data_IF_435068011537
#
_entry.id   IF_435068011537
#
_cell.length_a   1.000
_cell.length_b   1.000
_cell.length_c   1.000
_cell.angle_alpha   90.00
_cell.angle_beta   90.00
_cell.angle_gamma   90.00
#
_symmetry.space_group_name_H-M   'P 1'
#
loop_
_entity.id
_entity.type
_entity.pdbx_description
1 polymer ?
#
# COMPACT_ATOMS: atom_id res chain seq x y z
N UNK A 1 -13.82 4.04 30.98
CA UNK A 1 -12.74 3.14 30.10
C UNK A 1 -12.98 1.98 29.36
N UNK A 2 -13.30 2.13 27.89
CA UNK A 2 -14.00 0.80 27.31
C UNK A 2 -12.54 -0.31 27.06
N UNK A 3 -12.49 -1.03 27.85
CA UNK A 3 -11.61 -1.82 27.27
C UNK A 3 -11.72 -2.46 26.13
N UNK A 4 -10.36 -2.41 25.14
CA UNK A 4 -10.71 -2.18 23.25
C UNK A 4 -10.29 -3.56 23.93
N UNK A 5 -11.67 -4.33 23.56
CA UNK A 5 -11.12 -6.56 23.31
C UNK A 5 -9.93 -6.34 22.33
N UNK A 6 -8.82 -7.14 22.82
CA UNK A 6 -7.69 -6.59 22.14
C UNK A 6 -8.06 -7.74 20.05
N UNK A 7 -7.62 -6.54 19.37
CA UNK A 7 -7.30 -6.71 17.80
C UNK A 7 -7.37 -8.25 17.94
N UNK A 8 -8.24 -9.21 16.76
CA UNK A 8 -8.26 -10.68 16.83
C UNK A 8 -6.54 -11.19 16.38
N UNK A 9 -5.11 -11.15 16.90
CA UNK A 9 -4.17 -11.02 16.56
C UNK A 9 -4.09 -12.86 16.39
N UNK A 10 -3.57 -12.87 14.79
CA UNK A 10 -3.51 -14.24 14.53
C UNK A 10 -4.64 -14.87 14.36
N UNK A 11 -5.92 -14.51 14.70
CA UNK A 11 -6.99 -15.43 14.10
C UNK A 11 -7.40 -15.40 13.01
N UNK A 12 -7.12 -14.76 11.90
CA UNK A 12 -7.29 -14.59 10.35
C UNK A 12 -5.45 -14.13 9.74
N UNK A 13 -6.04 -15.15 8.49
CA UNK A 13 -5.16 -14.89 7.75
C UNK A 13 -5.13 -14.36 6.46
N UNK A 14 -4.20 -14.15 5.54
CA UNK A 14 -4.00 -13.68 3.64
C UNK A 14 -3.65 -15.06 3.97
N UNK A 15 -4.77 -16.09 2.75
CA UNK A 15 -4.15 -17.36 2.38
C UNK A 15 -3.65 -17.41 0.74
N UNK A 16 -4.20 -15.97 0.01
CA UNK A 16 -3.29 -15.87 -1.01
C UNK A 16 -2.93 -14.51 -1.49
N UNK A 17 -2.54 -14.18 -2.48
CA UNK A 17 -2.25 -12.36 -3.23
C UNK A 17 -2.20 -12.67 -5.01
N UNK A 18 -2.91 -12.08 -5.58
CA UNK A 18 -2.53 -11.97 -7.23
C UNK A 18 -2.30 -10.78 -7.56
N UNK A 19 -1.56 -10.47 -8.73
CA UNK A 19 -1.81 -9.27 -9.45
C UNK A 19 -1.89 -9.50 -10.63
N UNK A 20 -2.51 -8.46 -11.42
CA UNK A 20 -3.09 -8.92 -13.32
C UNK A 20 -2.74 -7.52 -13.72
N UNK A 21 -2.38 -7.63 -15.26
CA UNK A 21 -2.26 -6.37 -16.22
C UNK A 21 -1.23 -5.46 -15.43
N UNK A 22 -0.09 -5.66 -14.52
CA UNK A 22 0.28 -4.68 -14.21
C UNK A 22 1.13 -3.44 -15.07
N UNK A 23 1.34 -2.25 -15.08
CA UNK A 23 1.87 -1.53 -16.57
C UNK A 23 0.56 -0.65 -17.50
N UNK A 24 0.78 -2.06 -18.33
CA UNK A 24 -0.37 -1.43 -19.37
C UNK A 24 -1.29 -2.26 -20.27
N UNK A 25 -2.55 -2.25 -19.73
CA UNK A 25 -3.37 -3.52 -20.15
C UNK A 25 -4.42 -2.91 -20.81
N UNK A 26 -3.94 -2.78 -22.58
CA UNK A 26 -5.37 -1.93 -23.01
C UNK A 26 -6.47 -3.19 -23.52
N UNK A 27 -7.29 -2.59 -23.39
CA UNK A 27 -8.92 -3.32 -23.86
C UNK A 27 -9.51 -4.09 -22.51
N UNK A 28 -8.47 -3.61 -21.13
CA UNK A 28 -9.90 -3.90 -19.88
C UNK A 28 -10.15 -2.63 -19.19
N UNK A 29 -11.40 -3.08 -18.50
CA UNK A 29 -11.59 -2.04 -17.89
C UNK A 29 -11.37 -1.72 -16.32
N UNK A 30 -11.44 -1.31 -15.70
CA UNK A 30 -11.25 -1.38 -13.80
C UNK A 30 -11.75 -2.62 -13.59
N UNK A 31 -12.85 -2.81 -13.57
CA UNK A 31 -13.67 -3.79 -13.22
C UNK A 31 -13.31 -5.35 -13.87
N UNK A 32 -12.31 -5.53 -14.95
CA UNK A 32 -12.30 -6.80 -15.50
C UNK A 32 -10.67 -6.72 -15.05
N UNK A 33 -9.83 -5.75 -14.76
CA UNK A 33 -8.64 -6.01 -13.70
C UNK A 33 -8.96 -6.25 -12.64
N UNK A 34 -9.75 -5.64 -11.89
CA UNK A 34 -9.92 -5.68 -10.33
C UNK A 34 -10.56 -7.58 -10.24
N UNK A 35 -11.53 -8.07 -11.48
CA UNK A 35 -11.72 -9.39 -11.28
C UNK A 35 -10.77 -10.38 -11.94
N UNK A 36 -10.20 -10.31 -12.46
CA UNK A 36 -8.80 -11.03 -13.22
C UNK A 36 -7.68 -11.21 -11.72
N UNK A 37 -7.45 -10.26 -11.16
CA UNK A 37 -6.63 -10.44 -10.01
C UNK A 37 -7.86 -10.92 -8.90
N UNK A 38 -8.81 -11.28 -8.76
CA UNK A 38 -9.90 -11.79 -7.93
C UNK A 38 -9.56 -13.37 -8.31
N UNK A 39 -10.23 -13.47 -9.77
CA UNK A 39 -10.37 -14.91 -10.07
C UNK A 39 -9.32 -15.70 -9.87
N UNK A 40 -7.53 -15.42 -10.01
CA UNK A 40 -6.66 -15.72 -9.63
C UNK A 40 -5.80 -16.23 -8.08
N UNK A 41 -5.90 -14.71 -7.47
CA UNK A 41 -6.56 -15.20 -5.79
C UNK A 41 -7.14 -16.21 -5.28
N UNK A 42 -8.19 -16.26 -6.16
CA UNK A 42 -9.06 -17.38 -5.56
C UNK A 42 -8.80 -18.90 -5.85
N UNK A 43 -8.25 -19.04 -6.96
CA UNK A 43 -7.79 -20.14 -7.71
C UNK A 43 -6.50 -20.47 -6.79
N UNK A 44 -5.47 -19.58 -6.38
CA UNK A 44 -4.47 -19.32 -5.88
C UNK A 44 -4.67 -20.13 -4.54
N UNK A 45 -5.81 -19.60 -3.77
CA UNK A 45 -6.20 -19.95 -2.12
C UNK A 45 -6.81 -21.74 -2.43
N UNK A 46 -7.09 -22.30 -3.13
CA UNK A 46 -7.73 -23.63 -3.44
C UNK A 46 -9.14 -23.31 -3.43
N UNK A 47 -9.59 -22.41 -3.88
CA UNK A 47 -10.80 -21.94 -3.62
C UNK A 47 -11.61 -21.70 -4.91
N UNK A 48 -13.02 -21.58 -4.74
CA UNK A 48 -14.20 -21.11 -5.55
C UNK A 48 -14.65 -19.86 -5.26
N UNK A 49 -15.16 -19.64 -6.41
CA UNK A 49 -16.01 -17.94 -6.19
C UNK A 49 -17.08 -18.41 -5.52
N UNK A 50 -17.86 -19.64 -5.70
CA UNK A 50 -18.88 -19.84 -4.64
C UNK A 50 -18.30 -19.99 -3.40
N UNK A 51 -16.94 -20.18 -3.01
CA UNK A 51 -16.73 -20.03 -1.65
C UNK A 51 -16.33 -18.74 -1.00
N UNK A 52 -16.68 -17.88 -1.77
CA UNK A 52 -16.13 -16.37 -1.15
C UNK A 52 -18.00 -16.00 -1.11
N UNK A 53 -17.78 -15.41 0.74
CA UNK A 53 -19.00 -15.19 0.61
C UNK A 53 -18.81 -13.67 1.30
N UNK A 54 -17.65 -12.60 1.24
CA UNK A 54 -17.55 -11.22 1.59
C UNK A 54 -16.73 -10.92 0.15
N UNK A 55 -17.55 -9.48 -0.01
CA UNK A 55 -16.33 -8.62 -1.05
C UNK A 55 -16.16 -7.45 -0.54
N UNK A 56 -14.45 -6.93 -0.70
CA UNK A 56 -14.38 -5.60 -0.41
C UNK A 56 -13.69 -4.82 -1.34
N UNK A 57 -13.86 -3.89 -1.70
CA UNK A 57 -13.54 -2.90 -3.31
C UNK A 57 -13.47 -1.39 -3.03
N UNK A 58 -12.33 -1.11 -3.13
CA UNK A 58 -12.42 0.50 -3.37
C UNK A 58 -12.32 0.91 -5.00
N UNK A 59 -12.77 0.18 -6.17
CA UNK A 59 -13.32 0.82 -6.91
C UNK A 59 -14.65 2.13 -7.34
N UNK A 60 -13.92 2.68 -8.59
CA UNK A 60 -14.58 3.87 -8.65
C UNK A 60 -15.84 3.71 -9.13
N UNK A 61 -16.57 3.09 -9.64
CA UNK A 61 -17.87 2.72 -10.27
C UNK A 61 -19.00 1.78 -9.11
N UNK A 62 -18.42 1.40 -7.85
CA UNK A 62 -18.49 0.52 -7.14
C UNK A 62 -18.93 0.77 -5.32
N UNK A 63 -19.58 1.64 -5.41
CA UNK A 63 -19.69 2.06 -3.66
C UNK A 63 -19.89 0.82 -2.72
N UNK A 64 -20.53 -0.40 -2.79
CA UNK A 64 -20.22 -1.28 -1.92
C UNK A 64 -19.63 -2.54 -2.29
N UNK A 65 -19.10 -2.76 -3.14
CA UNK A 65 -18.57 -3.71 -3.36
C UNK A 65 -19.10 -5.04 -4.39
N UNK A 66 -20.19 -4.77 -4.42
CA UNK A 66 -21.76 -5.02 -5.07
C UNK A 66 -21.10 -5.49 -6.87
N UNK A 67 -21.10 -4.28 -7.10
CA UNK A 67 -21.20 -4.71 -8.99
C UNK A 67 -19.65 -5.24 -9.13
N UNK A 68 -18.89 -5.56 -8.39
CA UNK A 68 -17.48 -6.39 -8.69
C UNK A 68 -18.09 -7.91 -8.03
N UNK A 69 -18.78 -8.06 -6.97
CA UNK A 69 -19.82 -9.50 -6.74
C UNK A 69 -20.28 -9.76 -7.89
N UNK A 70 -21.09 -9.29 -8.36
CA UNK A 70 -22.19 -9.54 -9.47
C UNK A 70 -21.24 -9.56 -10.63
N UNK A 71 -20.51 -9.09 -11.07
CA UNK A 71 -19.51 -9.20 -12.32
C UNK A 71 -19.19 -10.81 -12.39
N UNK A 72 -18.32 -11.10 -10.70
CA UNK A 72 -17.96 -12.46 -10.79
C UNK A 72 -18.78 -13.69 -10.28
N UNK A 73 -20.05 -13.15 -10.53
CA UNK A 73 -21.45 -14.12 -9.61
C UNK A 73 -21.50 -14.82 -8.70
N UNK A 74 -20.51 -13.72 -7.80
CA UNK A 74 -20.32 -14.01 -6.08
C UNK A 74 -21.79 -13.47 -5.26
N UNK A 75 -22.24 -13.90 -4.17
CA UNK A 75 -23.75 -14.00 -3.57
C UNK A 75 -22.95 -13.62 -1.93
N UNK A 76 -22.78 -12.61 -1.76
CA UNK A 76 -22.02 -12.62 -0.69
C UNK A 76 -22.95 -12.13 0.70
N UNK A 77 -22.59 -12.93 1.18
CA UNK A 77 -23.19 -12.22 2.86
C UNK A 77 -22.55 -10.65 3.45
N UNK A 78 -21.68 -10.49 3.32
CA UNK A 78 -20.74 -8.75 3.50
C UNK A 78 -20.36 -8.48 2.31
N UNK A 79 -20.72 -7.25 2.01
CA UNK A 79 -19.76 -6.40 1.13
C UNK A 79 -19.65 -5.33 2.04
N UNK A 80 -18.39 -4.45 1.46
CA UNK A 80 -18.22 -2.99 1.98
C UNK A 80 -17.29 -2.25 0.90
N UNK A 81 -17.44 -1.17 0.57
CA UNK A 81 -16.46 -0.15 0.14
C UNK A 81 -15.93 0.99 0.61
N UNK A 82 -14.84 1.34 0.99
CA UNK A 82 -14.46 3.10 1.26
C UNK A 82 -13.72 3.72 0.08
N UNK A 83 -13.56 4.22 -0.31
CA UNK A 83 -12.29 5.07 -1.04
C UNK A 83 -11.58 6.10 -0.27
N UNK A 84 -11.13 6.09 0.92
CA UNK A 84 -9.99 7.38 1.31
C UNK A 84 -8.81 7.67 0.52
N UNK A 85 -8.54 6.10 -0.68
CA UNK A 85 -7.53 5.98 -1.03
C UNK A 85 -6.27 4.76 -0.99
N UNK A 86 -5.09 4.54 -1.10
CA UNK A 86 -4.68 3.68 -0.65
C UNK A 86 -4.66 3.17 0.52
N UNK A 87 -4.91 3.40 1.15
CA UNK A 87 -5.19 3.26 2.89
C UNK A 87 -6.64 2.54 3.14
N UNK A 88 -7.33 2.27 2.03
CA UNK A 88 -8.57 1.95 1.67
C UNK A 88 -8.26 0.37 2.31
N UNK A 89 -7.40 -0.24 1.50
CA UNK A 89 -6.99 -1.46 1.35
C UNK A 89 -6.49 -2.29 2.95
N UNK A 90 -5.87 -1.60 3.78
CA UNK A 90 -5.67 -2.06 5.14
C UNK A 90 -6.89 -1.87 5.99
N UNK A 91 -7.67 -1.09 5.55
CA UNK A 91 -8.73 -0.83 6.65
C UNK A 91 -9.61 -1.83 5.76
N UNK A 92 -9.74 -2.76 4.73
CA UNK A 92 -10.22 -3.52 4.34
C UNK A 92 -9.99 -4.74 4.93
N UNK A 93 -8.43 -5.14 5.52
CA UNK A 93 -8.09 -6.32 5.78
C UNK A 93 -8.10 -6.31 7.49
N UNK A 94 -8.41 -4.78 8.30
CA UNK A 94 -8.97 -4.68 9.31
C UNK A 94 -10.51 -5.16 9.18
N UNK A 95 -10.92 -4.89 8.74
CA UNK A 95 -12.55 -5.11 8.69
C UNK A 95 -13.28 -6.52 8.43
N UNK A 96 -12.37 -6.97 7.33
CA UNK A 96 -12.04 -8.26 6.93
C UNK A 96 -11.86 -9.57 8.27
N UNK A 97 -10.89 -9.23 8.71
CA UNK A 97 -10.66 -10.08 10.05
C UNK A 97 -11.36 -9.52 11.36
N UNK A 98 -12.00 -8.55 11.35
CA UNK A 98 -13.15 -8.59 12.62
C UNK A 98 -14.40 -9.22 11.91
N UNK A 99 -14.59 -9.07 10.59
CA UNK A 99 -15.70 -9.58 10.00
C UNK A 99 -15.55 -11.25 10.23
N UNK A 100 -14.55 -11.98 9.91
CA UNK A 100 -13.50 -13.25 9.67
C UNK A 100 -14.01 -13.81 11.38
N UNK A 101 -13.61 -13.03 12.32
CA UNK A 101 -13.54 -13.54 13.98
C UNK A 101 -14.90 -13.64 14.47
N UNK A 102 -15.74 -12.56 13.95
CA UNK A 102 -17.46 -12.77 14.60
C UNK A 102 -18.33 -13.68 13.63
N UNK A 103 -17.71 -14.31 12.73
CA UNK A 103 -17.82 -15.09 12.11
C UNK A 103 -19.73 -14.71 11.23
N UNK A 104 -19.11 -13.77 10.59
CA UNK A 104 -19.80 -13.02 9.16
C UNK A 104 -20.03 -13.30 8.49
N UNK A 105 -18.68 -13.72 7.99
CA UNK A 105 -18.19 -14.80 7.03
C UNK A 105 -17.01 -15.73 7.06
N UNK A 106 -17.00 -16.40 6.25
CA UNK A 106 -16.14 -17.41 6.41
C UNK A 106 -14.89 -16.98 5.42
N UNK A 107 -14.96 -16.74 4.14
CA UNK A 107 -13.60 -16.20 3.09
C UNK A 107 -14.20 -14.81 2.62
N UNK A 108 -13.36 -13.68 2.82
CA UNK A 108 -13.39 -13.04 2.30
C UNK A 108 -12.36 -12.20 0.80
N UNK A 109 -12.87 -11.96 0.06
CA UNK A 109 -12.11 -11.32 -1.38
C UNK A 109 -12.13 -9.94 -0.95
N UNK A 110 -10.75 -9.11 -1.33
CA UNK A 110 -10.28 -7.75 -1.30
C UNK A 110 -9.74 -7.57 -2.95
N UNK A 111 -10.27 -6.72 -3.52
CA UNK A 111 -9.56 -6.83 -4.36
C UNK A 111 -9.97 -4.95 -5.15
N UNK A 112 -8.94 -4.85 -6.39
CA UNK A 112 -9.14 -3.14 -7.21
C UNK A 112 -8.45 -3.50 -8.18
N UNK A 113 -8.89 -2.97 -9.02
CA UNK A 113 -8.30 -2.69 -10.39
C UNK A 113 -8.37 -1.17 -10.78
N UNK A 114 -7.71 -0.46 -11.88
CA UNK A 114 -7.48 0.73 -12.42
C UNK A 114 -7.16 0.69 -13.90
N UNK A 115 -7.81 1.19 -14.67
CA UNK A 115 -6.94 1.13 -16.03
C UNK A 115 -6.76 2.91 -16.47
N UNK A 116 -6.46 3.52 -15.66
CA UNK A 116 -6.09 5.15 -15.75
C UNK A 116 -4.90 5.34 -16.56
N UNK A 117 -4.20 4.64 -17.11
CA UNK A 117 -2.92 4.96 -18.02
C UNK A 117 -3.79 4.70 -19.41
N UNK A 118 -4.27 3.44 -19.67
CA UNK A 118 -4.50 3.08 -21.07
C UNK A 118 -6.17 3.40 -21.50
N UNK A 119 -7.20 3.61 -20.11
CA UNK A 119 -9.01 4.04 -20.26
C UNK A 119 -8.54 5.66 -20.24
N UNK A 120 -7.86 6.06 -19.01
CA UNK A 120 -8.32 7.77 -18.92
C UNK A 120 -7.09 8.47 -19.37
N UNK A 121 -5.89 8.05 -19.55
CA UNK A 121 -4.24 8.50 -20.22
C UNK A 121 -3.99 9.63 -19.39
N UNK A 122 -4.27 9.57 -18.01
CA UNK A 122 -3.85 10.51 -16.90
C UNK A 122 -4.31 10.05 -15.47
N UNK A 123 -4.15 10.99 -14.57
CA UNK A 123 -4.34 10.37 -13.27
C UNK A 123 -6.11 10.62 -13.36
N UNK A 124 -6.49 9.50 -12.45
CA UNK A 124 -8.00 9.31 -12.53
C UNK A 124 -8.26 9.61 -10.97
N UNK A 125 -8.73 11.36 -10.77
CA UNK A 125 -9.28 11.47 -9.46
C UNK A 125 -10.46 11.82 -9.08
N UNK A 126 -11.27 11.63 -8.25
CA UNK A 126 -12.69 12.71 -8.15
C UNK A 126 -12.91 14.35 -8.11
N UNK A 127 -13.35 14.82 -8.50
CA UNK A 127 -13.06 16.30 -8.74
C UNK A 127 -12.89 16.84 -7.29
N UNK A 128 -12.05 17.70 -6.37
CA UNK A 128 -12.38 18.07 -5.66
C UNK A 128 -12.43 19.87 -5.49
N UNK A 129 -13.35 20.17 -4.33
CA UNK A 129 -13.60 21.21 -4.12
C UNK A 129 -12.85 21.50 -2.79
N UNK A 130 -11.70 22.09 -3.41
CA UNK A 130 -10.72 22.78 -2.14
C UNK A 130 -10.23 24.47 -2.35
N UNK A 131 -11.69 25.17 -1.39
CA UNK A 131 -12.06 26.39 -1.91
C UNK A 131 -10.65 27.26 -1.04
N UNK A 132 -10.13 27.33 -0.61
CA UNK A 132 -8.96 27.80 0.01
C UNK A 132 -7.51 27.43 -0.59
N UNK A 133 -7.30 26.06 -1.57
CA UNK A 133 -6.47 25.73 -2.46
C UNK A 133 -6.68 26.42 -4.03
N UNK A 134 -8.16 26.16 -4.49
CA UNK A 134 -8.17 27.02 -6.27
C UNK A 134 -7.90 27.86 -6.01
N UNK A 135 -7.29 29.18 -5.53
CA UNK A 135 -7.22 30.14 -5.88
C UNK A 135 -5.93 30.39 -6.11
N UNK A 136 -5.14 29.64 -5.64
CA UNK A 136 -3.71 29.32 -6.00
C UNK A 136 -3.38 28.56 -7.29
N UNK A 137 -3.92 27.96 -7.95
CA UNK A 137 -4.10 26.70 -9.22
C UNK A 137 -3.39 25.66 -8.62
N UNK A 138 -2.99 24.90 -7.86
CA UNK A 138 -2.28 23.52 -7.37
C UNK A 138 -2.26 22.48 -8.58
N UNK A 139 -0.98 22.08 -8.67
CA UNK A 139 -0.98 20.99 -9.61
C UNK A 139 -1.16 19.84 -8.75
N UNK A 140 -2.53 19.60 -8.54
CA UNK A 140 -3.08 18.45 -7.77
C UNK A 140 -2.71 16.88 -7.76
N UNK A 141 -2.08 15.97 -7.10
CA UNK A 141 -1.89 16.00 -5.73
C UNK A 141 -0.12 16.82 -5.52
N UNK A 142 0.62 17.02 -6.73
CA UNK A 142 1.97 17.12 -6.68
C UNK A 142 2.45 18.25 -5.49
N UNK A 143 1.81 19.27 -5.77
CA UNK A 143 1.78 20.49 -5.03
C UNK A 143 1.40 20.20 -3.64
N UNK A 144 0.39 19.61 -3.35
CA UNK A 144 0.53 18.99 -1.91
C UNK A 144 1.83 18.52 -1.23
N UNK A 145 1.54 17.47 -2.05
CA UNK A 145 3.01 16.84 -1.39
C UNK A 145 4.76 17.85 -1.24
N UNK A 146 4.56 18.08 -2.51
CA UNK A 146 5.80 19.70 -2.80
C UNK A 146 5.94 20.37 -0.93
N UNK A 147 4.41 20.58 -0.70
CA UNK A 147 4.66 22.00 0.64
C UNK A 147 5.08 20.41 1.35
N UNK A 148 4.46 19.49 1.66
CA UNK A 148 5.36 18.40 3.14
C UNK A 148 6.97 18.30 2.69
N UNK A 149 7.48 18.09 1.32
CA UNK A 149 8.73 17.78 1.40
C UNK A 149 9.37 19.66 1.91
N UNK A 150 8.93 20.64 1.28
CA UNK A 150 9.47 21.95 1.07
C UNK A 150 9.45 21.92 2.60
N UNK A 151 8.45 21.71 3.56
CA UNK A 151 8.77 22.00 4.72
C UNK A 151 9.61 20.80 5.61
N UNK A 152 9.83 19.74 4.90
CA UNK A 152 10.79 19.13 5.75
C UNK A 152 12.20 19.21 5.44
N UNK A 153 12.34 19.38 4.28
CA UNK A 153 13.45 20.23 4.18
C UNK A 153 13.94 21.75 4.88
N UNK A 154 13.05 22.33 5.04
CA UNK A 154 13.46 23.37 5.70
C UNK A 154 13.94 23.09 7.30
N UNK A 155 12.81 22.36 7.73
CA UNK A 155 12.62 22.04 9.53
C UNK A 155 13.96 21.00 9.90
N UNK A 156 14.42 20.01 8.88
CA UNK A 156 15.32 19.30 9.14
C UNK A 156 16.13 18.96 7.94
N UNK A 157 16.30 20.00 7.29
CA UNK A 157 17.61 19.88 6.46
C UNK A 157 17.79 18.71 5.56
N UNK A 158 16.79 18.10 5.15
CA UNK A 158 16.58 16.81 4.01
C UNK A 158 16.73 17.49 2.43
N UNK A 159 17.47 16.95 1.65
CA UNK A 159 18.30 17.28 0.62
C UNK A 159 17.42 16.50 -0.61
N UNK A 160 17.37 17.01 -2.08
CA UNK A 160 17.09 16.75 -2.87
C UNK A 160 18.05 14.77 -3.19
N UNK A 161 18.74 14.65 -2.73
CA UNK A 161 19.79 13.98 -3.01
C UNK A 161 19.19 12.56 -2.27
N UNK A 162 18.65 12.95 -0.81
CA UNK A 162 18.34 11.88 0.07
C UNK A 162 16.44 11.50 -0.59
N UNK A 163 15.91 12.58 -1.09
CA UNK A 163 14.50 12.10 -1.94
C UNK A 163 15.24 10.98 -3.15
N UNK A 164 16.20 11.71 -4.28
CA UNK A 164 16.73 10.74 -4.73
C UNK A 164 16.84 9.00 -4.72
N UNK A 165 17.66 9.10 -3.27
CA UNK A 165 18.22 7.73 -2.85
C UNK A 165 16.42 6.92 -2.81
N UNK A 166 15.79 7.21 -2.45
CA UNK A 166 14.22 6.63 -2.24
C UNK A 166 13.92 6.20 -3.78
N UNK A 167 13.95 7.06 -4.62
CA UNK A 167 13.75 6.48 -6.08
C UNK A 167 14.34 5.76 -7.02
N UNK A 168 16.06 5.58 -6.44
CA UNK A 168 16.96 4.62 -6.63
C UNK A 168 16.63 3.61 -6.32
N UNK A 169 16.39 3.09 -4.57
CA UNK A 169 16.39 2.10 -4.08
C UNK A 169 15.20 1.54 -4.73
N UNK A 170 13.84 2.12 -4.95
CA UNK A 170 12.89 1.64 -5.67
C UNK A 170 13.07 1.27 -6.93
N UNK A 171 14.09 1.94 -7.68
CA UNK A 171 14.34 0.75 -9.12
C UNK A 171 15.10 0.15 -8.90
N UNK A 172 16.05 -0.15 -7.82
CA UNK A 172 16.78 -0.91 -7.31
C UNK A 172 15.90 -2.54 -7.08
N UNK A 173 14.93 -2.38 -6.15
CA UNK A 173 14.30 -3.43 -5.85
C UNK A 173 13.15 -3.58 -7.77
N UNK A 174 12.90 -2.48 -8.43
CA UNK A 174 12.02 -3.11 -9.72
C UNK A 174 12.65 -3.85 -10.56
N UNK A 175 14.22 -4.08 -10.60
CA UNK A 175 15.19 -4.34 -11.51
C UNK A 175 14.79 -5.97 -11.40
N UNK A 176 14.69 -6.00 -10.37
CA UNK A 176 14.65 -7.71 -9.41
C UNK A 176 12.84 -8.29 -9.93
N UNK A 177 12.33 -7.25 -10.19
CA UNK A 177 10.77 -7.85 -10.56
C UNK A 177 10.43 -7.91 -11.79
N UNK A 178 10.28 -9.09 -12.10
CA UNK A 178 9.45 -9.34 -14.15
C UNK A 178 8.67 -7.94 -14.18
N UNK A 179 7.94 -8.14 -13.33
CA UNK A 179 6.36 -7.29 -13.82
C UNK A 179 6.34 -5.54 -13.14
N UNK A 180 7.87 -5.62 -13.28
CA UNK A 180 7.73 -3.58 -12.53
C UNK A 180 7.63 -3.28 -14.04
N UNK A 181 7.20 -1.98 -13.74
CA UNK A 181 7.41 -1.17 -15.31
C UNK A 181 8.38 -0.25 -15.35
N UNK A 182 8.89 0.18 -14.92
CA UNK A 182 9.81 1.11 -15.01
C UNK A 182 10.93 0.48 -14.72
N UNK A 183 12.11 -0.43 -15.33
CA UNK A 183 13.30 -0.72 -15.04
C UNK A 183 14.58 0.26 -15.91
N UNK A 184 15.60 -1.07 -15.58
CA UNK A 184 16.98 0.04 -16.31
C UNK A 184 17.83 1.16 -15.09
N UNK A 185 18.67 1.28 -15.56
CA UNK A 185 19.54 2.22 -14.35
C UNK A 185 18.59 3.36 -13.63
N UNK A 186 18.97 3.57 -13.04
CA UNK A 186 18.56 4.80 -12.80
C UNK A 186 19.73 5.54 -11.78
N UNK A 187 20.20 6.69 -11.63
CA UNK A 187 20.72 7.22 -10.38
C UNK A 187 20.60 8.61 -10.06
N UNK A 188 21.05 8.65 -8.68
CA UNK A 188 20.77 10.00 -8.35
C UNK A 188 20.98 10.97 -8.99
N UNK A 189 22.17 12.36 -9.84
CA UNK A 189 22.11 12.39 -10.52
C UNK A 189 20.71 12.41 -11.93
N UNK A 190 20.41 11.19 -12.31
CA UNK A 190 19.47 11.40 -13.29
C UNK A 190 17.69 12.10 -12.47
N UNK A 191 17.86 11.70 -11.14
CA UNK A 191 16.75 12.35 -10.04
C UNK A 191 16.82 13.65 -10.05
N UNK A 192 18.50 14.35 -10.08
CA UNK A 192 18.48 15.88 -10.03
C UNK A 192 18.43 16.49 -10.77
N UNK A 193 18.64 16.04 -12.07
CA UNK A 193 18.72 16.47 -13.81
C UNK A 193 17.13 16.21 -13.85
N UNK A 194 16.45 15.59 -13.55
CA UNK A 194 14.78 15.62 -14.01
C UNK A 194 14.39 16.41 -14.24
N UNK A 195 13.34 16.71 -14.91
CA UNK A 195 11.93 17.93 -15.10
C UNK A 195 11.54 17.65 -13.77
N UNK A 196 11.08 19.07 -12.97
CA UNK A 196 10.82 19.66 -12.07
C UNK A 196 9.01 19.52 -12.10
N UNK A 197 8.10 19.08 -11.36
CA UNK A 197 6.68 18.53 -11.37
C UNK A 197 6.08 19.71 -10.36
N UNK A 198 6.53 20.16 -9.45
CA UNK A 198 6.11 21.00 -8.70
C UNK A 198 7.66 21.28 -7.61
N UNK A 199 8.17 22.02 -7.27
CA UNK A 199 9.50 22.29 -6.57
C UNK A 199 8.79 22.06 -4.90
N UNK A 200 10.01 21.12 -4.05
CA UNK A 200 11.56 20.44 -4.54
C UNK A 200 11.17 18.96 -5.84
N UNK A 201 9.93 18.57 -5.78
CA UNK A 201 9.42 17.43 -6.51
C UNK A 201 9.90 17.09 -8.32
N UNK A 202 10.92 16.64 -8.69
CA UNK A 202 10.77 16.32 -9.83
C UNK A 202 9.76 14.94 -10.32
N UNK A 203 10.10 14.50 -11.86
CA UNK A 203 8.96 13.57 -12.32
C UNK A 203 9.49 12.11 -12.05
N UNK A 204 10.96 12.23 -11.40
CA UNK A 204 11.76 10.99 -10.48
C UNK A 204 11.04 10.86 -9.23
N UNK A 205 10.34 12.17 -8.46
CA UNK A 205 9.89 11.90 -7.27
C UNK A 205 8.25 11.43 -7.30
N UNK A 206 7.93 11.36 -8.52
CA UNK A 206 6.57 11.12 -8.53
C UNK A 206 6.40 9.74 -8.59
N UNK A 207 5.15 8.80 -8.32
CA UNK A 207 4.75 7.82 -8.72
C UNK A 207 4.50 7.55 -9.98
N UNK A 208 4.61 6.30 -10.55
CA UNK A 208 3.91 5.92 -12.10
C UNK A 208 2.65 6.44 -12.33
N UNK A 209 2.14 6.29 -13.35
CA UNK A 209 0.60 6.54 -14.14
C UNK A 209 0.85 4.81 -14.86
N UNK A 210 0.03 3.53 -14.24
CA UNK A 210 0.24 2.52 -15.04
C UNK A 210 -1.25 2.31 -14.70
N UNK A 211 -1.74 1.01 -15.25
CA UNK A 211 -2.64 -0.19 -15.11
C UNK A 211 -2.38 -1.38 -14.28
N UNK A 212 -3.51 -1.47 -13.65
CA UNK A 212 -3.39 -2.80 -12.61
C UNK A 212 -4.39 -3.03 -11.67
N UNK A 213 -4.49 -4.46 -11.42
CA UNK A 213 -5.28 -5.30 -11.05
C UNK A 213 -4.90 -5.75 -9.68
N UNK A 214 -5.42 -6.02 -8.07
CA UNK A 214 -4.76 -6.52 -7.32
C UNK A 214 -5.54 -7.41 -6.60
N UNK A 215 -5.82 -8.58 -6.11
CA UNK A 215 -6.51 -9.28 -4.98
C UNK A 215 -5.76 -9.86 -3.79
N UNK A 216 -6.38 -10.10 -2.71
CA UNK A 216 -6.11 -11.06 -1.32
C UNK A 216 -7.50 -11.77 -1.07
N UNK A 217 -7.07 -13.11 -0.98
CA UNK A 217 -8.29 -13.32 -0.28
C UNK A 217 -7.59 -14.06 1.24
N UNK A 218 -8.54 -13.98 2.24
CA UNK A 218 -8.96 -13.78 3.58
C UNK A 218 -9.85 -15.11 4.09
N UNK A 219 -9.33 -15.78 5.26
CA UNK A 219 -10.08 -16.53 6.12
C UNK A 219 -9.76 -16.74 7.48
N UNK A 220 -10.28 -17.28 8.65
CA UNK A 220 -9.84 -17.46 9.77
C UNK A 220 -8.52 -18.63 9.69
N UNK A 221 -7.51 -18.46 10.50
CA UNK A 221 -6.73 -19.03 10.38
C UNK A 221 -6.64 -20.34 10.56
N UNK A 222 -7.40 -20.94 11.45
CA UNK A 222 -7.85 -22.02 11.92
C UNK A 222 -8.07 -22.95 10.10
N UNK A 223 -8.64 -22.39 9.29
CA UNK A 223 -8.87 -22.36 8.12
C UNK A 223 -8.22 -22.83 7.21
N UNK A 224 -7.31 -21.69 7.30
CA UNK A 224 -6.02 -20.91 6.32
C UNK A 224 -5.04 -22.23 6.59
N UNK A 225 -5.20 -22.85 7.60
CA UNK A 225 -3.80 -23.86 7.65
C UNK A 225 -4.09 -25.20 6.53
N UNK A 226 -5.09 -25.56 6.52
CA UNK A 226 -5.65 -26.40 5.45
C UNK A 226 -5.72 -25.91 4.26
N UNK A 227 -5.86 -25.16 3.58
CA UNK A 227 -5.62 -24.51 2.39
C UNK A 227 -4.22 -23.78 1.77
N UNK A 228 -3.23 -23.82 2.37
CA UNK A 228 -2.07 -23.11 2.16
C UNK A 228 -0.98 -23.35 3.08
N UNK A 229 0.45 -23.81 2.41
CA UNK A 229 1.63 -24.42 3.36
C UNK A 229 1.49 -23.06 3.96
N UNK A 230 1.98 -21.87 3.54
CA UNK A 230 2.21 -20.71 4.24
C UNK A 230 1.11 -19.58 4.57
N UNK A 231 -0.01 -19.56 5.52
CA UNK A 231 -0.61 -18.53 5.66
C UNK A 231 -0.39 -17.45 6.44
N UNK A 232 -0.49 -16.02 5.76
CA UNK A 232 0.04 -15.07 6.30
C UNK A 232 -0.85 -14.21 7.56
N UNK A 233 -0.15 -14.24 8.83
CA UNK A 233 -1.67 -13.99 9.87
C UNK A 233 -1.75 -12.66 9.64
N UNK A 234 -2.33 -11.92 10.46
CA UNK A 234 -3.15 -10.66 10.23
C UNK A 234 -2.53 -10.38 12.21
N UNK A 235 -1.54 -10.13 12.47
CA UNK A 235 -1.17 -9.56 13.62
C UNK A 235 -1.51 -8.31 14.85
N UNK A 236 -2.13 -7.19 13.45
CA UNK A 236 -2.35 -6.55 14.41
C UNK A 236 -2.79 -5.31 12.68
N UNK A 237 -3.66 -4.29 13.20
CA UNK A 237 -4.29 -3.09 12.19
C UNK A 237 -5.08 -2.60 12.54
N UNK A 238 -4.39 -0.58 12.24
CA UNK A 238 -5.65 0.25 12.26
C UNK A 238 -5.33 1.06 11.57
N UNK A 239 -6.26 2.30 11.31
CA UNK A 239 -6.18 3.49 10.88
C UNK A 239 -6.25 4.44 10.95
N UNK A 240 -5.97 5.73 10.88
CA UNK A 240 -6.25 7.60 11.65
C UNK A 240 -6.56 8.26 10.23
N UNK A 241 -7.21 9.09 10.69
CA UNK A 241 -7.62 10.59 10.04
C UNK A 241 -7.20 11.63 10.48
N UNK A 242 -6.97 12.53 10.08
CA UNK A 242 -6.62 13.77 10.83
C UNK A 242 -7.30 15.14 10.40
N UNK A 243 -6.79 14.73 8.62
CA UNK A 243 -7.54 16.19 8.24
C UNK A 243 -7.86 15.43 6.77
N UNK A 244 -8.97 16.13 5.57
CA UNK A 244 -9.15 16.11 4.64
C UNK A 244 -8.18 16.82 3.44
N UNK A 245 -7.92 18.15 3.39
CA UNK A 245 -7.23 18.69 2.93
C UNK A 245 -6.27 18.81 3.32
N UNK A 246 -4.91 19.33 2.60
CA UNK A 246 -3.47 19.82 2.80
C UNK A 246 -3.55 21.23 3.81
N UNK A 247 -4.05 21.89 3.63
CA UNK A 247 -4.47 23.04 4.14
C UNK A 247 -5.13 22.83 5.48
N UNK A 248 -5.28 21.82 5.88
CA UNK A 248 -5.73 21.34 7.04
C UNK A 248 -4.98 20.16 7.63
N UNK A 249 -4.01 19.88 7.52
CA UNK A 249 -3.59 19.12 7.90
C UNK A 249 -2.16 20.02 9.12
N UNK A 250 -2.23 19.45 10.57
CA UNK A 250 -2.09 20.43 11.59
C UNK A 250 -0.56 20.87 11.50
N UNK A 251 0.66 19.39 10.92
CA UNK A 251 1.64 19.65 10.90
C UNK A 251 2.15 18.92 9.46
N UNK A 252 2.85 19.62 8.92
CA UNK A 252 2.95 19.01 7.57
C UNK A 252 4.25 17.93 7.50
N UNK A 253 4.68 17.63 8.59
CA UNK A 253 6.24 16.85 8.67
C UNK A 253 5.79 15.30 9.35
N UNK A 254 4.33 15.66 10.18
CA UNK A 254 3.52 14.48 10.49
C UNK A 254 2.40 13.90 10.05
N UNK A 255 2.18 12.88 10.05
CA UNK A 255 1.10 12.18 9.42
C UNK A 255 0.44 11.41 10.23
N UNK A 256 -0.75 11.16 9.73
CA UNK A 256 -1.62 10.13 11.08
C UNK A 256 -0.73 8.88 11.09
N UNK A 257 -0.15 8.50 10.02
CA UNK A 257 0.81 7.02 10.25
C UNK A 257 1.33 6.99 12.00
N UNK A 258 1.88 8.06 12.00
CA UNK A 258 1.90 7.72 14.09
C UNK A 258 1.59 7.04 14.68
N UNK A 259 -0.26 7.39 14.47
CA UNK A 259 -1.50 7.22 15.36
C UNK A 259 -1.58 5.45 14.66
N UNK A 260 -1.70 5.40 13.47
CA UNK A 260 -2.19 4.05 13.21
C UNK A 260 -1.00 2.76 13.11
N UNK A 261 0.18 3.03 12.86
CA UNK A 261 1.36 2.52 13.29
C UNK A 261 1.49 2.21 15.00
N UNK A 262 1.74 3.30 15.36
CA UNK A 262 1.54 2.95 17.16
C UNK A 262 0.41 1.62 17.51
N UNK A 263 -0.54 2.14 16.71
CA UNK A 263 -1.62 1.29 17.61
C UNK A 263 -1.58 -0.20 16.96
N UNK A 264 -1.07 0.04 15.64
CA UNK A 264 -1.02 -1.29 14.35
C UNK A 264 0.15 -2.42 15.39
N UNK A 265 1.52 -1.81 15.51
CA UNK A 265 2.20 -2.63 16.90
C UNK A 265 2.18 -2.77 18.03
N UNK A 266 1.23 -2.23 18.63
CA UNK A 266 0.83 -3.10 20.15
C UNK A 266 0.09 -3.45 19.79
N UNK A 267 -0.79 -3.74 18.99
CA UNK A 267 -1.80 -4.95 18.53
C UNK A 267 -1.23 -6.23 18.30
N UNK A 268 0.24 -5.86 17.77
CA UNK A 268 0.56 -7.03 17.22
C UNK A 268 1.72 -7.44 18.05
N UNK A 269 2.22 -7.13 19.07
CA UNK A 269 3.26 -7.53 20.23
C UNK A 269 5.02 -7.09 19.62
N UNK A 270 4.70 -6.59 18.21
CA UNK A 270 5.92 -6.51 18.01
C UNK A 270 5.79 -4.58 17.46
N UNK A 271 7.81 -4.61 17.24
CA UNK A 271 7.76 -3.01 16.50
C UNK A 271 8.20 -2.75 15.82
N UNK A 272 8.68 -1.33 15.39
CA UNK A 272 9.11 -1.19 14.15
C UNK A 272 10.91 -1.85 13.71
N UNK A 273 11.79 -2.02 14.45
CA UNK A 273 12.96 -2.94 14.72
C UNK A 273 12.58 -4.50 14.53
N UNK A 274 11.48 -5.14 14.71
CA UNK A 274 11.09 -6.37 14.41
C UNK A 274 10.91 -6.58 13.01
N UNK A 275 10.57 -5.92 12.26
CA UNK A 275 10.26 -6.11 10.72
C UNK A 275 11.44 -6.30 9.68
N UNK A 276 10.88 -7.70 9.32
CA UNK A 276 12.25 -8.23 8.10
C UNK A 276 11.76 -7.09 6.54
N UNK A 277 10.64 -6.85 5.96
CA UNK A 277 9.94 -6.14 5.23
C UNK A 277 9.32 -5.13 5.51
N UNK A 278 9.10 -4.07 4.94
CA UNK A 278 8.33 -2.68 4.90
C UNK A 278 7.77 -2.50 3.66
N UNK A 279 6.55 -2.80 3.24
CA UNK A 279 5.70 -1.70 2.52
C UNK A 279 5.15 -0.53 2.46
N UNK A 280 5.67 0.67 2.34
CA UNK A 280 5.06 1.53 1.87
C UNK A 280 4.11 2.62 0.89
N UNK A 281 3.48 3.21 1.23
CA UNK A 281 3.14 4.10 0.00
C UNK A 281 3.22 5.05 -0.35
N UNK A 282 4.23 4.80 -1.84
CA UNK A 282 4.97 5.66 -2.53
C UNK A 282 4.47 6.89 -3.22
N UNK A 283 3.64 7.58 -3.06
CA UNK A 283 3.23 7.60 -3.94
C UNK A 283 3.93 9.34 -4.68
N UNK A 284 4.82 9.56 -3.68
CA UNK A 284 6.52 10.74 -3.72
C UNK A 284 7.24 9.91 -2.85
N UNK A 285 8.48 10.32 -2.94
CA UNK A 285 9.59 10.21 -2.38
C UNK A 285 9.73 10.72 -1.24
N UNK A 286 8.60 11.60 -0.93
CA UNK A 286 8.86 12.22 0.76
C UNK A 286 7.63 11.46 1.32
N UNK A 287 7.04 10.39 0.59
CA UNK A 287 6.07 9.77 1.44
C UNK A 287 6.86 8.83 2.32
N UNK A 288 7.95 8.00 1.79
CA UNK A 288 9.03 7.29 2.09
C UNK A 288 9.24 7.58 3.47
N UNK A 289 9.99 8.82 3.16
CA UNK A 289 10.76 9.34 4.48
C UNK A 289 9.66 10.37 5.16
N UNK A 290 8.72 10.11 5.43
CA UNK A 290 7.50 10.73 6.47
C UNK A 290 7.52 9.29 7.62
N UNK A 291 6.92 8.02 6.26
CA UNK A 291 6.24 7.04 6.79
C UNK A 291 7.33 6.45 7.49
N UNK A 292 8.72 6.20 7.62
CA UNK A 292 10.19 5.56 8.17
C UNK A 292 9.73 6.52 9.49
N UNK A 293 9.95 7.64 9.68
CA UNK A 293 9.59 8.62 10.87
C UNK A 293 8.60 8.21 11.71
N UNK A 294 7.41 8.64 11.13
CA UNK A 294 6.29 8.09 11.54
C UNK A 294 5.58 6.97 12.34
N UNK A 295 5.79 6.09 11.62
CA UNK A 295 6.20 4.29 11.89
C UNK A 295 6.67 4.30 12.84
N UNK A 296 8.34 4.89 13.20
CA UNK A 296 8.96 4.60 13.93
C UNK A 296 9.98 4.04 14.24
N UNK A 297 10.48 3.86 12.48
CA UNK A 297 11.96 2.84 12.33
C UNK A 297 13.01 3.87 12.56
N UNK A 298 13.02 5.37 12.07
CA UNK A 298 13.64 6.37 12.95
C UNK A 298 13.09 7.43 13.21
N UNK A 299 13.74 8.33 14.11
CA UNK A 299 13.43 9.64 15.13
C UNK A 299 13.18 10.21 13.75
N UNK A 300 11.83 11.33 14.11
CA UNK A 300 11.49 12.56 13.61
C UNK A 300 12.75 13.33 12.76
N UNK A 301 12.64 13.23 11.65
CA UNK A 301 13.94 14.39 10.87
C UNK A 301 14.98 13.51 10.83
N UNK A 302 15.21 12.13 10.64
CA UNK A 302 16.53 11.44 10.17
C UNK A 302 15.91 10.55 9.49
N UNK A 303 14.67 10.72 8.64
CA UNK A 303 14.41 10.01 7.35
C UNK A 303 14.94 9.70 6.00
N UNK A 304 16.19 11.53 6.29
CA UNK A 304 16.24 11.47 4.62
C UNK A 304 17.46 10.94 5.15
N UNK A 305 18.43 11.00 6.42
CA UNK A 305 19.32 9.85 6.39
C UNK A 305 19.56 8.84 6.42
N UNK A 306 18.48 8.26 7.16
CA UNK A 306 17.83 6.60 7.35
C UNK A 306 18.14 6.05 5.41
N UNK A 307 17.66 6.92 4.93
CA UNK A 307 17.34 6.12 3.26
C UNK A 307 18.53 6.51 2.56
N UNK A 308 20.02 7.27 3.21
CA UNK A 308 20.79 7.30 2.33
C UNK A 308 21.72 5.67 2.36
N UNK A 309 22.93 5.85 0.89
CA UNK A 309 23.61 4.53 0.49
C UNK A 309 22.83 3.44 0.51
N UNK A 310 21.67 3.50 -0.57
CA UNK A 310 21.17 2.52 -0.26
C UNK A 310 20.33 1.67 0.64
N UNK A 311 20.58 1.80 1.80
CA UNK A 311 20.15 1.76 3.17
C UNK A 311 18.14 1.07 3.00
N UNK A 312 17.52 1.33 2.29
CA UNK A 312 16.33 1.12 2.05
C UNK A 312 16.08 -0.03 0.45
N UNK A 313 17.19 -0.16 -0.15
CA UNK A 313 17.11 -1.20 -1.48
C UNK A 313 17.83 -2.53 -1.66
N UNK A 314 17.95 -2.92 -2.32
CA UNK A 314 18.57 -4.52 -2.44
C UNK A 314 19.50 -4.67 -1.41
N UNK A 315 20.05 -5.60 -0.56
CA UNK A 315 21.03 -5.79 -0.03
C UNK A 315 21.12 -4.70 1.41
N UNK A 316 20.26 -3.26 1.93
CA UNK A 316 20.20 -2.84 2.24
C UNK A 316 20.26 -2.97 3.44
N UNK A 317 20.03 -2.13 4.96
CA UNK A 317 20.01 -3.08 6.40
C UNK A 317 18.10 -2.93 6.22
N UNK A 318 17.13 -2.74 5.66
CA UNK A 318 15.70 -2.45 5.99
C UNK A 318 15.29 -2.58 4.42
N UNK A 319 15.15 -3.67 3.92
CA UNK A 319 13.84 -3.80 2.86
C UNK A 319 13.01 -3.19 2.50
N UNK A 320 12.91 -2.36 1.83
CA UNK A 320 11.86 -1.28 1.80
C UNK A 320 11.26 -1.56 -0.06
N UNK A 321 9.31 -1.48 0.12
CA UNK A 321 9.02 -1.46 -1.55
C UNK A 321 9.16 -2.31 -2.12
N UNK A 322 10.13 -3.79 -2.03
CA UNK A 322 10.66 -4.77 -2.23
C UNK A 322 10.05 -4.98 -3.88
N UNK A 323 8.75 -5.11 -4.60
CA UNK A 323 8.53 -4.91 -5.50
C UNK A 323 8.84 -3.37 -6.51
N UNK A 324 9.13 -2.83 -5.99
CA UNK A 324 9.71 -1.62 -6.56
C UNK A 324 8.51 -0.10 -6.74
N UNK A 325 7.54 -0.59 -5.65
CA UNK A 325 6.93 0.08 -5.27
C UNK A 325 5.69 0.92 -6.45
N UNK A 326 4.94 2.31 -5.84
CA UNK A 326 4.42 3.03 -6.70
C UNK A 326 5.85 3.65 -8.11
N UNK A 327 6.66 4.11 -6.98
CA UNK A 327 7.84 4.65 -8.06
C UNK A 327 8.44 4.15 -9.31
N UNK A 328 8.36 2.83 -9.13
CA UNK A 328 9.23 1.87 -10.16
C UNK A 328 8.16 0.87 -10.47
N UNK A 329 7.24 -0.30 -9.84
CA UNK A 329 6.36 -0.95 -10.42
C UNK A 329 5.45 -0.73 -10.82
N UNK A 330 4.11 -0.44 -9.84
CA UNK A 330 2.84 -0.42 -9.83
C UNK A 330 2.52 1.20 -9.41
N UNK A 331 1.33 1.96 -10.12
CA UNK A 331 0.79 2.88 -9.52
C UNK A 331 -0.67 3.12 -10.30
N UNK A 332 -1.92 2.01 -10.12
CA UNK A 332 -2.88 2.77 -11.14
C UNK A 332 -4.13 3.56 -9.88
N UNK A 333 -3.48 4.55 -9.66
CA UNK A 333 -4.39 5.35 -9.05
C UNK A 333 -4.33 5.14 -7.55
N UNK A 334 -4.17 4.06 -6.96
CA UNK A 334 -3.75 3.42 -5.36
C UNK A 334 -3.08 2.02 -5.51
N UNK A 335 -2.22 2.35 -4.88
CA UNK A 335 -0.93 1.10 -4.68
C UNK A 335 -1.33 0.53 -3.94
N UNK A 336 -2.34 0.70 -2.45
CA UNK A 336 -1.94 0.31 -0.97
C UNK A 336 -2.28 -1.43 -1.19
N UNK A 337 -3.03 -2.00 -1.82
CA UNK A 337 -3.36 -3.81 -2.15
C UNK A 337 -2.26 -4.08 -3.00
N UNK A 338 -1.29 -3.66 -4.05
CA UNK A 338 0.28 -4.37 -4.08
C UNK A 338 0.69 -4.01 -3.07
N UNK A 339 1.41 -3.02 -2.26
CA UNK A 339 1.96 -3.21 -1.12
C UNK A 339 1.98 -4.30 -0.16
N UNK A 340 0.13 -4.51 -0.19
CA UNK A 340 -0.07 -5.76 0.57
C UNK A 340 0.48 -7.37 0.07
N UNK A 341 0.09 -7.21 -1.38
CA UNK A 341 0.63 -8.64 -2.14
C UNK A 341 1.94 -8.65 -2.13
N UNK A 342 2.95 -7.42 -2.25
CA UNK A 342 4.22 -8.11 -2.30
C UNK A 342 4.36 -7.87 -0.66
N UNK A 343 3.91 -7.55 0.05
CA UNK A 343 4.08 -8.11 1.78
C UNK A 343 3.78 -9.83 1.70
N UNK A 344 2.78 -10.43 1.46
CA UNK A 344 2.43 -11.40 1.36
C UNK A 344 3.05 -12.36 0.62
N UNK A 345 3.61 -11.54 -0.78
CA UNK A 345 4.66 -12.74 -1.67
C UNK A 345 5.82 -12.91 -0.79
N UNK A 346 6.78 -11.86 0.02
CA UNK A 346 7.43 -12.06 0.88
C UNK A 346 7.71 -12.82 1.65
N UNK A 347 6.08 -12.81 2.45
CA UNK A 347 6.42 -13.88 3.74
C UNK A 347 5.94 -15.52 3.26
N UNK A 348 5.56 -15.56 2.38
CA UNK A 348 5.18 -16.80 1.43
C UNK A 348 6.53 -17.73 0.89
N UNK A 349 7.41 -16.60 0.86
CA UNK A 349 8.30 -17.42 -0.08
C UNK A 349 8.64 -17.53 -1.71
N UNK A 350 7.48 -16.27 -1.93
CA UNK A 350 7.55 -16.29 -3.23
C UNK A 350 7.70 -15.26 -4.36
N UNK A 351 8.60 -14.30 -3.90
CA UNK A 351 9.00 -13.48 -4.28
C UNK A 351 10.46 -13.23 -5.24
N UNK A 352 10.72 -14.54 -5.80
CA UNK A 352 11.62 -14.84 -6.65
C UNK A 352 13.04 -13.98 -6.67
N UNK A 353 13.37 -13.42 -7.72
CA UNK A 353 15.17 -12.59 -7.54
C UNK A 353 15.00 -11.71 -6.28
N UNK A 354 13.83 -10.96 -5.57
CA UNK A 354 13.38 -9.88 -4.59
C UNK A 354 13.37 -10.46 -3.22
N UNK A 355 13.46 -11.75 -3.05
CA UNK A 355 12.45 -12.23 -1.68
C UNK A 355 13.91 -12.11 -1.07
N UNK A 356 13.62 -11.85 0.04
CA UNK A 356 14.42 -11.54 1.77
C UNK A 356 14.22 -12.90 2.26
N UNK A 357 15.28 -12.69 2.36
CA UNK A 357 15.88 -14.10 3.42
C UNK A 357 15.32 -14.70 4.36
N UNK A 358 14.09 -15.21 5.00
CA UNK A 358 13.71 -15.24 5.74
C UNK A 358 12.88 -14.63 6.67
N UNK A 359 12.40 -13.69 5.81
CA UNK A 359 11.36 -12.70 6.24
C UNK A 359 10.27 -13.95 7.01
N UNK A 360 9.71 -13.46 8.41
CA UNK A 360 8.99 -13.51 8.80
C UNK A 360 8.04 -12.87 9.19
N UNK A 361 8.30 -11.67 9.37
CA UNK A 361 7.08 -10.61 9.61
C UNK A 361 7.03 -9.36 8.91
N UNK A 362 6.37 -8.39 8.54
CA UNK A 362 6.26 -7.66 7.34
C UNK A 362 5.01 -6.26 8.11
N UNK A 363 5.46 -5.25 7.33
CA UNK A 363 4.41 -4.27 7.67
C UNK A 363 3.86 -3.88 6.18
N UNK A 364 2.36 -3.28 6.16
CA UNK A 364 2.22 -2.77 5.31
C UNK A 364 1.29 -1.19 5.64
N UNK A 365 2.28 -0.23 5.09
CA UNK A 365 1.26 1.32 4.59
C UNK A 365 0.17 1.88 4.05
N UNK A 366 -0.66 2.02 3.82
CA UNK A 366 -1.29 2.97 2.83
C UNK A 366 -1.84 4.10 3.43
N UNK A 367 -1.81 5.29 2.44
CA UNK A 367 -1.80 6.25 2.64
C UNK A 367 -2.95 6.74 1.44
N UNK A 368 -3.45 7.49 2.32
CA UNK A 368 -4.94 8.22 1.41
C UNK A 368 -5.35 9.72 1.12
N UNK A 369 -6.30 10.18 0.11
CA UNK A 369 -6.18 11.60 -0.01
C UNK A 369 -4.47 11.69 -0.17
N UNK A 370 -4.25 13.13 0.40
CA UNK A 370 -3.01 13.74 -0.09
C UNK A 370 -2.35 13.49 2.08
N UNK A 371 -1.75 12.40 2.50
CA UNK A 371 -1.24 12.65 3.22
C UNK A 371 -2.49 12.37 4.51
N UNK A 372 -3.79 12.31 4.37
CA UNK A 372 -4.64 12.52 5.24
C UNK A 372 -5.31 11.13 5.98
N UNK A 373 -5.81 10.23 5.10
CA UNK A 373 -6.07 8.80 5.72
C UNK A 373 -4.53 7.80 5.86
N UNK A 374 -4.47 7.21 6.74
CA UNK A 374 -3.30 6.32 7.02
C UNK A 374 -3.89 5.30 8.00
N UNK A 375 -3.25 3.86 7.03
CA UNK A 375 -3.71 2.87 7.83
C UNK A 375 -2.40 1.87 7.82
N UNK A 376 -2.41 1.07 8.63
CA UNK A 376 -1.40 0.28 8.79
C UNK A 376 -1.67 -1.39 9.02
N UNK A 377 -1.15 -2.72 8.65
CA UNK A 377 -1.62 -3.86 8.82
C UNK A 377 -0.06 -4.49 8.99
N UNK A 378 0.13 -4.89 10.07
CA UNK A 378 1.38 -5.59 10.57
C UNK A 378 1.05 -7.45 10.30
N UNK A 379 1.23 -7.93 9.43
CA UNK A 379 1.64 -9.22 8.89
C UNK A 379 2.72 -10.33 9.64
N UNK A 380 2.71 -11.71 9.37
CA UNK A 380 3.39 -12.45 10.08
C UNK A 380 3.16 -13.74 9.44
N UNK A 381 4.12 -14.91 9.55
CA UNK A 381 3.91 -16.30 9.22
C UNK A 381 3.69 -16.89 10.34
N UNK A 382 3.17 -17.71 10.42
CA UNK A 382 2.73 -18.71 11.78
C UNK A 382 3.66 -18.81 12.84
N UNK A 383 4.83 -18.57 12.50
CA UNK A 383 5.73 -18.91 13.55
C UNK A 383 6.43 -17.54 14.60
N UNK A 384 5.56 -16.57 14.25
CA UNK A 384 5.36 -15.33 14.88
C UNK A 384 3.96 -14.95 16.01
N UNK A 385 3.54 -16.13 16.31
CA UNK A 385 1.94 -16.22 17.12
C UNK A 385 2.75 -16.48 18.35
#
# INVERSE_FOLDING_TARGET
MFEVEAFPRGRTAIVSAATFGMGEAPGYSSLDLAARAGVEAVAAAGLTLSDIDATFTALPSDMFGLAAAEYLGIRPKLTSGNRPGGSSFMTHVVHAALALEAGACNAALIMYGSNQRTGAGGLVGAPRSAPYETPYKPLYPASSYALAAARHMHEFGTTREQLAEVAVAARGWANLNPEAFAKGPLTIEDCLSARMVSDPLSVRDCCLITDGGAAIVMTRADRAADLVATPVLVLGGAAAAWHNEITSMPDLTTTAAKESGARAFAQSGYGPNDMDVVQLYDAFTINTILFLEDLGFCAKGEGGRFVEHGAIGPGGRLPVNTNGGGLSCVHPGMYGLFAICECVGQLQGGAGDRQVPGAGLGVAHGNGLVLSSQATVVLGTPDTL
#
